data_IF_333830934627
#
_entry.id   IF_333830934627
#
_cell.length_a   1.000
_cell.length_b   1.000
_cell.length_c   1.000
_cell.angle_alpha   90.00
_cell.angle_beta   90.00
_cell.angle_gamma   90.00
#
_symmetry.space_group_name_H-M   'P 1'
#
loop_
_entity.id
_entity.type
_entity.pdbx_description
1 polymer ?
#
# COMPACT_ATOMS: atom_id res chain seq x y z
N UNK A 1 -19.66 2.75 -1.78
CA UNK A 1 -21.13 1.73 -0.55
C UNK A 1 -19.84 0.31 0.03
N UNK A 2 -19.45 -0.25 -0.46
CA UNK A 2 -18.52 -1.01 0.53
C UNK A 2 -17.09 -0.26 1.65
N UNK A 3 -17.19 0.69 1.79
CA UNK A 3 -16.22 1.27 2.19
C UNK A 3 -16.70 1.51 3.45
N UNK A 4 -17.85 2.73 3.25
CA UNK A 4 -18.55 2.52 4.70
C UNK A 4 -18.83 1.29 5.69
N UNK A 5 -19.74 0.65 4.96
CA UNK A 5 -20.19 -0.70 5.30
C UNK A 5 -18.35 -1.38 6.14
N UNK A 6 -17.12 -0.80 5.51
CA UNK A 6 -16.12 -2.01 6.04
C UNK A 6 -15.81 -0.88 7.25
N UNK A 7 -16.34 0.35 7.35
CA UNK A 7 -16.02 1.38 8.51
C UNK A 7 -17.05 1.09 9.33
N UNK A 8 -18.21 0.67 9.37
CA UNK A 8 -19.11 0.54 10.51
C UNK A 8 -18.96 -0.87 10.84
N UNK A 9 -18.39 -1.74 10.30
CA UNK A 9 -18.01 -3.39 10.57
C UNK A 9 -16.75 -3.20 11.95
N UNK A 10 -15.93 -2.06 11.59
CA UNK A 10 -14.97 -2.23 12.46
C UNK A 10 -15.25 -1.53 13.66
N UNK A 11 -16.66 -1.05 13.74
CA UNK A 11 -16.47 0.01 15.20
C UNK A 11 -17.45 -1.02 16.20
N UNK A 12 -17.99 -2.16 15.47
CA UNK A 12 -18.46 -3.36 16.22
C UNK A 12 -17.86 -4.44 16.94
N UNK A 13 -16.81 -4.99 16.23
CA UNK A 13 -16.08 -6.55 16.33
C UNK A 13 -14.76 -6.13 17.32
N UNK A 14 -14.76 -6.58 18.27
CA UNK A 14 -13.79 -6.74 19.24
C UNK A 14 -12.87 -8.00 18.36
N UNK A 15 -12.58 -8.03 17.46
CA UNK A 15 -11.18 -9.06 16.20
C UNK A 15 -11.49 -8.26 15.44
N UNK A 16 -10.44 -6.93 15.95
CA UNK A 16 -9.72 -6.36 14.52
C UNK A 16 -9.29 -7.05 13.63
N UNK A 17 -8.04 -8.13 14.34
CA UNK A 17 -7.31 -8.91 13.80
C UNK A 17 -7.87 -9.37 12.36
N UNK A 18 -9.26 -10.48 12.29
CA UNK A 18 -9.83 -10.96 11.35
C UNK A 18 -10.09 -9.84 10.35
N UNK A 19 -10.97 -9.11 10.73
CA UNK A 19 -11.18 -7.62 10.53
C UNK A 19 -10.03 -7.38 9.46
N UNK A 20 -9.07 -6.53 9.18
CA UNK A 20 -7.65 -6.35 8.98
C UNK A 20 -7.59 -7.75 7.93
N UNK A 21 -7.65 -9.01 7.44
CA UNK A 21 -7.33 -9.71 6.83
C UNK A 21 -8.68 -9.65 5.74
N UNK A 22 -9.86 -9.34 6.28
CA UNK A 22 -10.85 -9.05 5.41
C UNK A 22 -10.31 -7.95 4.31
N UNK A 23 -9.97 -6.55 4.80
CA UNK A 23 -9.93 -5.46 3.74
C UNK A 23 -8.60 -5.51 3.50
N UNK A 24 -7.80 -6.22 3.46
CA UNK A 24 -6.71 -6.67 2.79
C UNK A 24 -6.74 -7.28 1.46
N UNK A 25 -7.61 -8.45 1.77
CA UNK A 25 -8.06 -8.93 -0.04
C UNK A 25 -9.39 -8.20 -0.53
N UNK A 26 -10.01 -7.29 0.50
CA UNK A 26 -10.41 -6.35 -0.38
C UNK A 26 -10.17 -5.02 -1.49
N UNK A 27 -8.88 -4.48 -0.78
CA UNK A 27 -8.07 -3.68 -1.39
C UNK A 27 -7.31 -4.41 -2.31
N UNK A 28 -6.73 -5.68 -2.22
CA UNK A 28 -6.56 -6.52 -3.11
C UNK A 28 -7.56 -6.48 -4.74
N UNK A 29 -8.47 -6.84 -4.04
CA UNK A 29 -9.87 -6.85 -5.36
C UNK A 29 -9.81 -5.20 -5.61
N UNK A 30 -9.83 -4.06 -5.00
CA UNK A 30 -10.11 -2.70 -5.62
C UNK A 30 -8.67 -2.46 -6.65
N UNK A 31 -7.74 -3.06 -6.36
CA UNK A 31 -6.28 -3.23 -7.39
C UNK A 31 -6.64 -3.39 -8.66
N UNK A 32 -7.27 -4.88 -8.53
CA UNK A 32 -7.51 -5.67 -9.91
C UNK A 32 -8.44 -4.77 -10.75
N UNK A 33 -9.72 -4.39 -9.75
CA UNK A 33 -10.44 -3.24 -10.53
C UNK A 33 -10.03 -2.07 -10.90
N UNK A 34 -9.04 -1.91 -11.16
CA UNK A 34 -8.12 -0.48 -11.50
C UNK A 34 -8.53 0.73 -10.70
N UNK A 35 -8.93 0.37 -9.54
CA UNK A 35 -9.75 1.47 -8.42
C UNK A 35 -8.24 1.61 -7.32
N UNK A 36 -7.35 2.39 -7.74
CA UNK A 36 -5.79 1.85 -7.07
C UNK A 36 -5.97 3.65 -5.98
N UNK A 37 -6.98 4.43 -6.35
CA UNK A 37 -7.23 5.28 -5.20
C UNK A 37 -8.10 5.00 -4.23
N UNK A 38 -8.80 3.92 -3.93
CA UNK A 38 -9.62 3.31 -3.31
C UNK A 38 -8.41 2.31 -2.24
N UNK A 39 -7.85 1.22 -2.77
CA UNK A 39 -7.30 0.38 -2.41
C UNK A 39 -5.91 1.31 -1.66
N UNK A 40 -5.49 2.32 -2.02
CA UNK A 40 -4.36 3.18 -1.26
C UNK A 40 -4.95 3.06 0.63
N UNK A 41 -6.31 4.30 0.19
CA UNK A 41 -6.87 4.33 1.49
C UNK A 41 -7.18 3.42 2.48
N UNK A 42 -7.40 2.48 1.94
CA UNK A 42 -7.63 1.30 2.98
C UNK A 42 -6.87 0.61 3.19
N UNK A 43 -5.20 0.62 2.27
CA UNK A 43 -4.15 0.02 3.22
C UNK A 43 -3.23 1.47 3.52
N UNK A 44 -3.59 2.27 3.74
CA UNK A 44 -2.75 3.35 4.50
C UNK A 44 -3.63 2.91 5.92
N UNK A 45 -4.85 3.06 5.84
CA UNK A 45 -5.39 2.85 7.43
C UNK A 45 -5.26 1.79 7.93
N UNK A 46 -5.11 0.46 7.45
CA UNK A 46 -4.67 -0.91 8.02
C UNK A 46 -3.20 -0.72 8.09
N UNK A 47 -2.25 -0.11 7.67
CA UNK A 47 -0.64 -0.03 7.56
C UNK A 47 -0.47 1.15 8.74
N UNK A 48 -1.09 1.94 8.95
CA UNK A 48 -1.01 3.42 9.78
C UNK A 48 -1.31 2.31 11.39
N UNK A 49 -2.36 1.77 11.57
CA UNK A 49 -3.32 0.84 12.48
C UNK A 49 -2.16 0.05 13.08
N UNK A 50 -1.31 -0.64 12.08
CA UNK A 50 -0.68 -1.86 12.64
C UNK A 50 0.64 -0.93 12.81
N UNK A 51 1.59 0.23 12.08
CA UNK A 51 2.73 0.98 12.47
C UNK A 51 2.20 1.39 14.20
N UNK A 52 1.06 1.93 14.69
CA UNK A 52 1.02 1.85 16.31
C UNK A 52 1.16 0.60 17.52
N UNK A 53 1.24 -0.62 16.83
CA UNK A 53 1.30 -1.91 17.32
C UNK A 53 2.93 -2.32 17.24
N UNK A 54 4.01 -2.16 18.51
CA UNK A 54 5.21 -3.19 17.89
C UNK A 54 5.76 -4.12 17.27
N UNK A 55 4.33 -5.00 17.41
CA UNK A 55 4.51 -6.49 17.39
C UNK A 55 4.17 -6.70 16.06
N UNK A 56 3.32 -5.37 14.96
CA UNK A 56 2.74 -6.15 14.04
C UNK A 56 3.62 -5.19 12.78
N UNK A 57 5.00 -4.21 13.64
CA UNK A 57 6.32 -3.83 12.41
C UNK A 57 6.24 -4.01 11.32
N UNK A 58 6.31 -5.35 11.29
CA UNK A 58 6.80 -6.02 10.01
C UNK A 58 5.71 -6.42 8.92
N UNK A 59 4.51 -6.69 9.49
CA UNK A 59 3.37 -6.63 8.73
C UNK A 59 2.94 -5.18 7.96
N UNK A 60 2.98 -4.01 8.74
CA UNK A 60 3.25 -2.69 8.35
C UNK A 60 3.70 -2.28 7.00
N UNK A 61 5.29 -2.59 6.95
CA UNK A 61 6.16 -2.25 6.38
C UNK A 61 5.61 -3.01 4.84
N UNK A 62 5.15 -4.47 5.46
CA UNK A 62 4.09 -4.95 3.62
C UNK A 62 3.36 -4.07 3.14
N UNK A 63 2.04 -3.83 4.15
CA UNK A 63 1.15 -2.98 3.55
C UNK A 63 1.53 -1.16 3.49
N UNK A 64 2.00 -0.92 3.66
CA UNK A 64 2.92 0.43 3.22
C UNK A 64 3.20 0.01 2.18
N UNK A 65 4.30 -0.89 1.60
CA UNK A 65 5.38 -1.08 -0.13
C UNK A 65 3.38 -1.12 -0.59
N UNK A 66 2.48 -2.06 -0.16
CA UNK A 66 1.39 -2.15 -1.47
C UNK A 66 0.77 -0.62 -1.22
N UNK A 67 0.74 0.17 -0.46
CA UNK A 67 0.04 1.21 -0.79
C UNK A 67 1.05 2.12 -1.67
N UNK A 68 2.25 2.11 -1.14
CA UNK A 68 3.26 3.06 -2.65
C UNK A 68 2.95 2.29 -3.74
N UNK A 69 2.80 1.19 -4.30
CA UNK A 69 3.22 0.38 -5.25
C UNK A 69 1.48 0.82 -6.01
N UNK A 70 0.28 0.58 -4.87
CA UNK A 70 -0.69 1.70 -5.72
C UNK A 70 -0.94 3.12 -6.27
N UNK A 71 0.10 3.95 -5.23
CA UNK A 71 0.12 5.39 -5.38
C UNK A 71 1.21 5.37 -6.90
N UNK A 72 2.22 4.84 -7.11
CA UNK A 72 2.91 4.72 -8.50
C UNK A 72 2.01 4.68 -9.93
N UNK A 73 1.03 3.51 -9.69
CA UNK A 73 -0.01 3.17 -10.58
C UNK A 73 -0.81 4.51 -10.89
N UNK A 74 -0.90 5.03 -9.86
CA UNK A 74 -1.61 6.82 -10.29
C UNK A 74 -0.97 7.85 -10.45
N UNK A 75 0.13 8.22 -9.76
CA UNK A 75 0.88 9.43 -9.67
C UNK A 75 2.28 9.55 -8.90
N UNK A 76 3.28 9.52 -9.92
CA UNK A 76 5.06 9.74 -8.76
C UNK A 76 5.09 10.49 -8.24
N UNK A 77 4.27 11.80 -8.19
CA UNK A 77 4.53 13.04 -7.44
C UNK A 77 3.84 12.16 -6.07
N UNK A 78 2.51 12.13 -5.95
CA UNK A 78 1.93 11.49 -4.78
C UNK A 78 2.47 10.07 -4.16
N UNK A 79 3.15 9.53 -4.92
CA UNK A 79 4.20 8.33 -4.08
C UNK A 79 4.98 8.73 -3.75
N UNK A 80 6.33 10.02 -4.43
CA UNK A 80 7.32 11.14 -3.21
C UNK A 80 6.79 11.50 -2.18
N UNK A 81 5.51 12.37 -2.02
CA UNK A 81 4.93 12.62 -0.83
C UNK A 81 4.46 11.56 0.34
N UNK A 82 3.78 10.47 -0.33
CA UNK A 82 3.61 9.57 0.77
C UNK A 82 5.18 8.53 1.25
N UNK A 83 5.97 8.42 0.36
CA UNK A 83 7.03 8.17 0.70
C UNK A 83 8.02 8.87 1.98
N UNK A 84 7.81 9.92 1.65
CA UNK A 84 8.10 11.13 2.58
C UNK A 84 7.40 10.60 4.06
N UNK A 85 6.23 10.75 3.75
CA UNK A 85 5.35 10.52 4.82
C UNK A 85 5.55 9.53 6.20
N UNK A 86 5.62 8.29 4.89
CA UNK A 86 6.13 6.94 5.89
C UNK A 86 7.55 6.74 6.63
N UNK A 87 8.05 7.55 6.13
CA UNK A 87 9.89 7.64 6.01
C UNK A 87 9.89 8.04 7.68
N UNK A 88 8.29 9.53 8.18
CA UNK A 88 8.13 10.01 9.24
C UNK A 88 7.42 9.02 10.15
N UNK A 89 7.03 8.29 9.33
CA UNK A 89 5.83 7.46 10.67
C UNK A 89 7.02 6.44 11.06
N UNK A 90 7.90 5.79 10.09
CA UNK A 90 8.45 4.50 10.13
C UNK A 90 10.04 4.88 10.16
N UNK A 91 10.59 5.53 10.85
CA UNK A 91 12.37 5.97 10.39
C UNK A 91 12.71 4.48 10.11
N UNK A 92 12.27 3.63 10.88
CA UNK A 92 13.39 2.24 10.35
C UNK A 92 12.49 1.28 9.15
N UNK A 93 11.70 2.04 7.90
CA UNK A 93 11.59 1.85 6.80
C UNK A 93 12.57 2.72 5.86
N UNK A 94 13.18 3.48 6.17
CA UNK A 94 13.96 3.85 5.22
C UNK A 94 15.28 2.98 4.92
N UNK A 95 15.76 2.26 5.69
CA UNK A 95 16.42 1.29 5.62
C UNK A 95 16.17 0.15 4.75
N UNK A 96 14.97 -0.14 4.84
CA UNK A 96 14.69 -1.37 3.96
C UNK A 96 14.88 -1.54 2.64
N UNK A 97 14.72 -2.64 2.10
CA UNK A 97 14.89 -3.35 0.71
C UNK A 97 13.65 -2.22 0.34
N UNK A 98 12.24 -2.14 0.61
CA UNK A 98 11.45 -1.85 0.17
C UNK A 98 11.50 -0.65 -0.17
N UNK A 99 11.54 0.26 0.52
CA UNK A 99 12.19 1.84 0.57
C UNK A 99 13.03 2.15 -0.86
N UNK A 100 14.21 1.45 -0.60
CA UNK A 100 14.87 1.94 -1.63
C UNK A 100 14.87 0.70 -3.12
N UNK A 101 13.98 0.18 -3.53
CA UNK A 101 13.64 0.13 -4.55
C UNK A 101 12.40 0.74 -4.82
N UNK A 102 11.15 1.51 -3.94
CA UNK A 102 10.65 2.36 -4.06
C UNK A 102 11.53 3.44 -5.03
N UNK A 103 12.45 4.39 -4.35
CA UNK A 103 13.16 5.25 -4.43
C UNK A 103 13.94 5.18 -5.99
N UNK A 104 14.92 3.86 -5.82
CA UNK A 104 15.20 3.56 -7.16
C UNK A 104 13.84 3.80 -8.60
N UNK A 105 13.20 3.17 -8.39
CA UNK A 105 11.58 3.43 -9.53
C UNK A 105 11.45 4.51 -9.85
N UNK A 106 10.91 5.46 -8.51
CA UNK A 106 10.73 6.98 -8.73
C UNK A 106 12.16 7.56 -9.75
N UNK A 107 13.22 7.16 -9.16
CA UNK A 107 14.38 7.96 -9.67
C UNK A 107 14.45 7.64 -11.38
N UNK A 108 14.19 6.19 -11.77
CA UNK A 108 13.84 5.92 -13.07
C UNK A 108 12.99 6.02 -14.03
N UNK A 109 11.73 5.93 -13.06
CA UNK A 109 10.63 6.24 -13.68
C UNK A 109 10.36 7.89 -14.68
N UNK A 110 11.56 9.27 -13.93
CA UNK A 110 11.45 9.73 -15.14
C UNK A 110 11.39 10.08 -16.68
N UNK A 111 12.26 8.77 -16.79
CA UNK A 111 12.62 8.70 -18.35
C UNK A 111 12.00 7.34 -19.28
N UNK A 112 10.79 6.85 -19.03
CA UNK A 112 9.60 5.67 -19.97
C UNK A 112 8.46 5.37 -18.72
N UNK A 113 7.78 6.08 -18.15
CA UNK A 113 6.21 6.19 -17.84
C UNK A 113 5.49 5.00 -18.46
N UNK A 114 5.34 5.50 -20.03
CA UNK A 114 4.47 4.47 -21.01
C UNK A 114 4.38 3.26 -20.54
N UNK A 115 5.82 2.79 -20.57
CA UNK A 115 6.31 0.77 -21.02
C UNK A 115 6.95 0.09 -20.09
N UNK A 116 6.99 0.82 -18.85
CA UNK A 116 6.84 -0.07 -17.39
C UNK A 116 5.65 -0.08 -16.85
N UNK A 117 4.83 1.08 -16.61
CA UNK A 117 3.73 0.56 -15.82
C UNK A 117 2.65 -0.64 -16.63
N UNK A 118 2.92 -0.70 -17.80
CA UNK A 118 2.04 -1.77 -17.75
C UNK A 118 3.00 -3.24 -18.36
N UNK A 119 3.91 -2.99 -17.69
CA UNK A 119 4.70 -4.97 -17.87
C UNK A 119 5.32 -4.90 -16.35
N UNK A 120 5.24 -4.31 -15.01
CA UNK A 120 5.52 -4.71 -14.45
C UNK A 120 4.23 -5.14 -13.30
N UNK A 121 2.96 -4.24 -14.00
CA UNK A 121 1.53 -4.81 -13.39
C UNK A 121 1.46 -6.33 -13.81
N UNK A 122 1.77 -6.66 -14.81
CA UNK A 122 1.85 -8.01 -15.32
C UNK A 122 3.16 -8.90 -14.82
N UNK A 123 3.99 -8.37 -14.28
CA UNK A 123 4.72 -9.01 -14.12
C UNK A 123 5.09 -9.61 -12.45
N UNK A 124 4.97 -8.81 -11.62
CA UNK A 124 4.89 -8.23 -10.15
C UNK A 124 3.77 -8.85 -9.47
N UNK A 125 2.13 -8.84 -9.77
CA UNK A 125 0.81 -8.23 -8.94
C UNK A 125 0.51 -10.12 -9.52
N UNK A 126 0.71 -10.53 -10.49
CA UNK A 126 0.24 -11.58 -10.71
C UNK A 126 0.94 -13.12 -10.38
N UNK A 127 2.44 -12.97 -10.15
CA UNK A 127 3.34 -14.64 -10.85
C UNK A 127 3.64 -14.55 -8.89
N UNK A 128 3.89 -14.58 -7.97
CA UNK A 128 3.68 -14.42 -6.75
C UNK A 128 3.01 -13.78 -5.86
N UNK A 129 1.92 -14.20 -5.53
CA UNK A 129 2.15 -15.49 -4.14
C UNK A 129 2.40 -14.86 -3.17
#
# INVERSE_FOLDING_TARGET
MILQKAADYYKGEESRSSATKCLIKVAQYAAQLEQYRKAIQVFEEIATWEADHPTLKYAAKNHFFQALLCHLCVDVLDTQHALKRYAEISPSFVDTREYKLIWWVLSNVFESVAYWCRRIFVFEVVVKV
#
